data_IF_065979785132
#
_entry.id   IF_065979785132
#
_cell.length_a   1.000
_cell.length_b   1.000
_cell.length_c   1.000
_cell.angle_alpha   90.00
_cell.angle_beta   90.00
_cell.angle_gamma   90.00
#
_symmetry.space_group_name_H-M   'P 1'
#
loop_
_entity.id
_entity.type
_entity.pdbx_description
1 polymer ?
#
# COMPACT_ATOMS: atom_id res chain seq x y z
N UNK A 1 -9.57 23.85 17.45
CA UNK A 1 -10.03 23.05 16.46
C UNK A 1 -9.65 21.36 16.65
N UNK A 2 -10.04 20.43 16.49
CA UNK A 2 -9.84 19.11 16.73
C UNK A 2 -8.42 18.91 15.80
N UNK A 3 -7.41 18.13 16.80
CA UNK A 3 -6.10 17.97 16.17
C UNK A 3 -5.87 16.28 15.85
N UNK A 4 -5.76 15.72 14.74
CA UNK A 4 -5.65 14.44 14.15
C UNK A 4 -3.72 14.19 14.16
N UNK A 5 -3.42 13.61 14.60
CA UNK A 5 -2.17 13.09 14.39
C UNK A 5 -1.94 11.41 13.58
N UNK A 6 -1.28 12.03 12.39
CA UNK A 6 -1.64 10.82 11.21
C UNK A 6 -0.12 10.04 11.28
N UNK A 7 0.04 9.05 11.56
CA UNK A 7 1.69 8.12 12.40
C UNK A 7 1.97 7.23 10.94
N UNK A 8 2.86 7.74 10.24
CA UNK A 8 3.18 7.06 9.19
C UNK A 8 2.45 7.81 7.54
N UNK A 9 3.52 7.86 7.11
CA UNK A 9 2.72 9.02 5.96
C UNK A 9 3.16 8.27 4.54
N UNK A 10 2.90 7.04 4.71
CA UNK A 10 2.41 6.22 3.23
C UNK A 10 1.20 6.48 2.51
N UNK A 11 0.74 5.68 1.57
CA UNK A 11 -0.75 6.11 0.89
C UNK A 11 -2.03 6.32 1.67
N UNK A 12 -1.81 5.40 2.85
CA UNK A 12 -2.68 5.27 3.81
C UNK A 12 -2.82 6.45 4.55
N UNK A 13 -1.68 7.13 5.37
CA UNK A 13 -1.65 7.94 5.98
C UNK A 13 -1.62 9.64 5.58
N UNK A 14 -1.02 9.68 3.83
CA UNK A 14 -1.56 10.48 3.09
C UNK A 14 -3.45 10.87 2.94
N UNK A 15 -3.62 9.36 2.41
CA UNK A 15 -5.22 9.33 2.54
C UNK A 15 -5.76 9.98 3.95
N UNK A 16 -5.67 9.29 4.52
CA UNK A 16 -6.07 9.81 6.18
C UNK A 16 -5.62 11.36 6.29
N UNK A 17 -4.69 11.70 6.57
CA UNK A 17 -4.41 13.38 6.57
C UNK A 17 -5.55 14.35 5.44
N UNK A 18 -5.41 13.52 3.76
CA UNK A 18 -6.46 14.42 3.31
C UNK A 18 -7.64 14.38 3.50
N UNK A 19 -8.37 13.16 4.18
CA UNK A 19 -9.71 13.15 4.64
C UNK A 19 -10.13 13.84 5.58
N UNK A 20 -9.17 13.52 6.78
CA UNK A 20 -9.63 14.17 8.07
C UNK A 20 -9.45 16.07 8.12
N UNK A 21 -8.65 16.54 7.15
CA UNK A 21 -8.32 17.85 6.73
C UNK A 21 -9.79 18.32 6.05
N UNK A 22 -10.48 17.63 5.11
CA UNK A 22 -11.42 17.91 4.20
C UNK A 22 -12.58 17.60 5.25
N UNK A 23 -12.64 16.87 6.37
CA UNK A 23 -13.66 16.98 7.32
C UNK A 23 -13.41 17.90 8.44
N UNK A 24 -12.63 19.10 8.21
CA UNK A 24 -12.52 20.32 9.03
C UNK A 24 -11.66 20.26 9.90
N UNK A 25 -10.54 19.09 10.40
CA UNK A 25 -9.61 18.58 11.56
C UNK A 25 -8.34 19.42 11.13
N UNK A 26 -7.72 20.28 12.06
CA UNK A 26 -6.26 20.78 11.94
C UNK A 26 -5.34 18.80 12.20
N UNK A 27 -4.30 18.66 11.14
CA UNK A 27 -3.49 17.49 10.98
C UNK A 27 -2.52 17.83 10.65
N UNK A 28 -1.60 16.60 11.39
CA UNK A 28 -0.19 16.61 11.11
C UNK A 28 0.36 15.18 10.84
N UNK A 29 1.05 15.08 10.13
CA UNK A 29 1.34 13.85 9.37
C UNK A 29 3.15 13.91 10.08
N UNK A 30 3.17 12.55 10.71
CA UNK A 30 4.49 11.68 10.98
C UNK A 30 5.14 11.14 10.65
N UNK A 31 6.07 11.35 9.22
CA UNK A 31 6.84 10.34 8.57
C UNK A 31 8.44 10.05 9.45
N UNK A 32 8.65 8.95 9.50
CA UNK A 32 9.95 8.38 9.79
C UNK A 32 11.04 8.75 8.88
N UNK A 33 10.98 8.59 7.83
CA UNK A 33 12.17 8.68 6.66
C UNK A 33 11.98 10.37 6.20
N UNK A 34 12.58 10.50 5.05
CA UNK A 34 12.92 12.05 4.77
C UNK A 34 12.35 12.09 3.21
N UNK A 35 10.95 11.11 3.13
CA UNK A 35 10.04 11.10 1.74
C UNK A 35 9.04 10.70 2.47
N UNK A 36 7.92 11.40 2.08
CA UNK A 36 6.81 10.16 2.12
C UNK A 36 6.55 8.83 1.22
N UNK A 37 5.47 8.53 1.35
CA UNK A 37 5.26 7.42 0.41
C UNK A 37 5.56 6.12 0.69
N UNK A 38 6.45 5.84 1.64
CA UNK A 38 7.00 4.78 1.92
C UNK A 38 7.09 3.81 0.48
N UNK A 39 5.99 2.69 0.72
CA UNK A 39 6.10 1.35 -0.34
C UNK A 39 5.65 1.81 -1.43
N UNK A 40 5.05 3.12 -1.49
CA UNK A 40 4.55 3.73 -2.62
C UNK A 40 5.94 4.20 -4.05
N UNK A 41 6.97 4.71 -3.13
CA UNK A 41 7.71 4.62 -3.74
C UNK A 41 8.72 3.63 -4.77
N UNK A 42 7.90 2.63 -4.47
CA UNK A 42 8.57 1.27 -5.14
C UNK A 42 7.39 0.99 -6.31
N UNK A 43 6.11 0.92 -5.67
CA UNK A 43 5.03 0.62 -6.33
C UNK A 43 4.89 0.80 -8.08
N UNK A 44 4.54 1.57 -8.11
CA UNK A 44 4.08 2.48 -9.25
C UNK A 44 2.75 2.01 -10.14
N UNK A 45 1.93 1.42 -10.06
CA UNK A 45 1.01 0.63 -10.09
C UNK A 45 0.05 0.83 -9.79
N UNK A 46 -1.30 1.34 -10.10
CA UNK A 46 -2.36 1.60 -10.08
C UNK A 46 -3.75 1.22 -10.99
N UNK A 47 -5.25 1.19 -10.19
CA UNK A 47 -6.06 0.96 -11.11
C UNK A 47 -6.55 -0.63 -12.22
N UNK A 48 -5.35 -1.67 -11.62
CA UNK A 48 -4.90 -2.61 -11.96
C UNK A 48 -6.21 -3.55 -11.46
N UNK A 49 -7.52 -4.36 -12.21
CA UNK A 49 -8.32 -5.15 -12.42
C UNK A 49 -9.60 -4.33 -11.24
N UNK A 50 -10.20 -4.78 -10.25
CA UNK A 50 -10.75 -4.56 -9.01
C UNK A 50 -10.13 -3.68 -8.49
N UNK A 51 -9.25 -2.90 -8.87
CA UNK A 51 -8.40 -1.73 -8.28
C UNK A 51 -9.65 -0.50 -8.74
N UNK A 52 -9.35 -0.89 -10.24
CA UNK A 52 -10.07 0.07 -11.05
C UNK A 52 -11.63 0.63 -10.21
N UNK A 53 -12.12 -0.39 -10.27
CA UNK A 53 -13.71 -0.13 -9.26
C UNK A 53 -13.33 0.44 -7.94
N UNK A 54 -12.66 0.27 -7.37
CA UNK A 54 -12.50 0.79 -5.87
C UNK A 54 -11.85 2.25 -6.21
N UNK A 55 -11.49 2.80 -7.18
CA UNK A 55 -10.62 4.07 -7.04
C UNK A 55 -12.10 4.69 -7.49
N UNK A 56 -13.19 4.42 -8.63
CA UNK A 56 -13.85 5.23 -8.37
C UNK A 56 -14.65 4.90 -8.04
N UNK A 57 -15.40 3.94 -6.88
CA UNK A 57 -16.23 4.30 -6.04
C UNK A 57 -15.61 5.34 -5.09
N UNK A 58 -14.26 5.28 -4.70
CA UNK A 58 -14.09 6.20 -3.95
C UNK A 58 -14.09 7.58 -4.58
N UNK A 59 -13.90 7.68 -5.78
CA UNK A 59 -14.15 9.26 -6.06
C UNK A 59 -15.64 9.60 -6.04
N UNK A 60 -16.40 8.70 -6.24
CA UNK A 60 -18.23 8.85 -6.32
C UNK A 60 -18.12 8.92 -4.82
N UNK A 61 -17.58 8.39 -3.45
CA UNK A 61 -17.76 9.14 -2.48
C UNK A 61 -17.26 10.13 -2.32
N UNK A 62 -16.44 10.67 -2.75
CA UNK A 62 -16.07 11.98 -2.34
C UNK A 62 -14.49 12.11 -1.76
N UNK A 63 -13.85 10.72 -1.68
CA UNK A 63 -12.65 10.51 -1.39
C UNK A 63 -11.95 10.06 -2.24
N UNK A 64 -11.86 10.63 -3.35
CA UNK A 64 -10.78 10.58 -4.81
C UNK A 64 -9.41 11.80 -4.65
N UNK A 65 -9.34 12.43 -4.02
CA UNK A 65 -8.35 13.45 -4.07
C UNK A 65 -6.79 12.91 -4.49
N UNK A 66 -6.43 11.85 -3.91
CA UNK A 66 -5.51 10.93 -4.17
C UNK A 66 -5.21 10.61 -4.99
N UNK A 67 -6.11 9.50 -5.65
CA UNK A 67 -6.37 9.11 -6.67
C UNK A 67 -6.22 10.15 -8.01
N UNK A 68 -6.94 11.31 -8.02
CA UNK A 68 -7.21 12.21 -8.96
C UNK A 68 -5.52 12.61 -9.40
N UNK A 69 -4.98 12.90 -8.07
CA UNK A 69 -3.58 13.42 -8.22
C UNK A 69 -2.77 12.14 -9.04
N UNK A 70 -2.36 10.74 -8.54
CA UNK A 70 -1.74 9.75 -9.37
C UNK A 70 -2.02 9.97 -10.55
N UNK A 71 -3.67 9.60 -10.83
CA UNK A 71 -4.00 9.58 -12.34
C UNK A 71 -2.95 10.97 -13.21
N UNK A 72 -2.92 12.35 -12.35
CA UNK A 72 -2.98 13.60 -13.32
C UNK A 72 -1.42 13.07 -13.47
N UNK A 73 -0.17 12.04 -12.60
CA UNK A 73 1.33 11.87 -12.66
C UNK A 73 1.19 10.64 -13.51
N UNK A 74 0.59 10.12 -13.85
CA UNK A 74 0.39 8.98 -14.71
C UNK A 74 1.63 9.01 -16.02
N UNK A 75 2.47 8.04 -16.00
CA UNK A 75 3.34 7.93 -17.47
C UNK A 75 2.35 6.93 -18.17
N UNK A 76 1.43 6.48 -18.38
CA UNK A 76 0.95 5.11 -18.55
C UNK A 76 -0.87 5.12 -18.62
N UNK A 77 -1.80 4.96 -19.23
CA UNK A 77 -2.79 4.30 -18.49
C UNK A 77 -3.88 3.57 -19.55
N UNK A 78 -4.41 2.89 -18.32
CA UNK A 78 -5.25 1.97 -19.19
C UNK A 78 -4.45 1.23 -19.95
N UNK A 79 -2.92 -0.29 -19.10
CA UNK A 79 -2.21 -0.66 -19.56
C UNK A 79 -2.67 -2.27 -19.36
N UNK A 80 -2.63 -2.60 -20.31
CA UNK A 80 -2.60 -4.02 -20.03
C UNK A 80 -1.91 -5.16 -19.99
N UNK A 81 -1.60 -5.89 -19.22
CA UNK A 81 -0.39 -6.85 -19.01
C UNK A 81 -0.56 -8.08 -18.00
N UNK A 82 0.39 -9.55 -18.49
CA UNK A 82 0.00 -10.55 -17.96
C UNK A 82 -1.45 -10.65 -16.83
N UNK A 83 -2.63 -10.89 -16.66
CA UNK A 83 -3.52 -11.36 -15.32
C UNK A 83 -3.90 -9.67 -15.10
N UNK A 84 -3.78 -8.88 -15.69
CA UNK A 84 -4.06 -7.56 -15.41
C UNK A 84 -4.63 -6.62 -16.27
N UNK A 85 -5.94 -6.02 -15.78
CA UNK A 85 -6.43 -5.03 -16.83
C UNK A 85 -6.57 -3.34 -16.15
N UNK A 86 -6.37 -2.76 -17.31
CA UNK A 86 -7.01 -1.39 -16.99
C UNK A 86 -5.62 -0.55 -15.92
N UNK A 87 -4.70 -0.97 -15.76
CA UNK A 87 -3.42 -0.20 -14.86
C UNK A 87 -3.09 0.74 -15.56
N UNK A 88 -2.96 1.93 -14.70
CA UNK A 88 -2.31 3.36 -14.82
C UNK A 88 -0.57 3.17 -14.20
N UNK A 89 0.17 3.34 -14.19
CA UNK A 89 1.55 3.37 -14.26
C UNK A 89 1.80 4.78 -13.93
N UNK A 90 2.11 5.20 -12.44
CA UNK A 90 2.67 6.43 -12.22
C UNK A 90 4.25 6.25 -12.03
N UNK A 91 5.15 7.23 -12.30
CA UNK A 91 6.26 7.91 -11.91
C UNK A 91 6.50 8.09 -10.73
N UNK A 92 7.43 7.12 -10.14
CA UNK A 92 7.73 6.73 -8.93
C UNK A 92 9.05 8.22 -8.12
N UNK A 93 9.06 8.76 -9.00
CA UNK A 93 10.33 9.70 -9.18
C UNK A 93 9.57 10.80 -8.56
N UNK A 94 8.51 11.52 -9.61
CA UNK A 94 7.66 12.86 -9.32
C UNK A 94 6.37 12.31 -8.59
N UNK A 95 5.80 11.40 -7.90
CA UNK A 95 4.56 11.52 -7.06
C UNK A 95 4.95 11.98 -6.02
N UNK A 96 6.03 11.79 -4.74
CA UNK A 96 5.96 11.95 -3.90
C UNK A 96 6.14 13.94 -3.50
N UNK A 97 6.97 14.49 -4.71
CA UNK A 97 6.45 16.04 -4.38
C UNK A 97 5.11 16.43 -4.92
N UNK A 98 4.62 15.99 -6.01
CA UNK A 98 3.09 16.14 -5.90
C UNK A 98 2.28 16.17 -5.01
N UNK A 99 2.46 14.71 -4.18
CA UNK A 99 1.79 14.62 -3.02
C UNK A 99 1.92 15.94 -1.68
N UNK A 100 3.28 15.64 -1.56
CA UNK A 100 3.96 16.78 -0.46
C UNK A 100 3.13 18.11 -0.71
N UNK A 101 3.45 18.94 -1.77
CA UNK A 101 2.85 19.94 -2.73
C UNK A 101 1.15 20.23 -1.94
N UNK A 102 0.26 18.81 -2.38
CA UNK A 102 -1.12 18.84 -2.48
C UNK A 102 -1.19 18.59 -0.62
N UNK A 103 -0.63 18.57 -0.19
CA UNK A 103 -0.49 17.94 1.75
C UNK A 103 -0.30 19.74 2.37
N UNK A 104 0.56 20.36 1.66
CA UNK A 104 1.01 21.75 2.57
C UNK A 104 -0.13 22.89 1.88
N UNK A 105 -0.34 22.54 0.76
CA UNK A 105 -1.47 23.35 -0.21
C UNK A 105 -2.74 23.49 0.85
N UNK A 106 -2.98 22.37 0.86
CA UNK A 106 -4.10 21.88 2.58
C UNK A 106 -4.34 22.67 3.46
N UNK A 107 -2.72 23.25 4.11
CA UNK A 107 -2.48 23.50 5.56
C UNK A 107 -2.38 22.39 6.16
N UNK A 108 -1.95 21.09 5.73
CA UNK A 108 -1.71 20.30 6.54
C UNK A 108 -0.10 19.98 7.16
N UNK A 109 0.07 19.82 7.96
CA UNK A 109 1.16 19.87 9.01
C UNK A 109 2.07 18.43 8.16
N UNK A 110 3.51 18.40 7.39
CA UNK A 110 4.25 17.55 7.28
C UNK A 110 5.57 17.57 8.07
N UNK A 111 6.13 16.65 8.68
CA UNK A 111 6.95 16.28 9.67
C UNK A 111 7.59 15.27 9.18
N UNK A 112 8.63 15.46 7.87
CA UNK A 112 9.52 14.22 7.77
C UNK A 112 11.03 14.32 8.86
N UNK A 113 11.28 13.02 9.08
CA UNK A 113 12.41 12.32 10.06
C UNK A 113 12.04 12.63 11.39
N UNK A 114 10.43 12.36 11.42
CA UNK A 114 9.89 12.54 12.79
C UNK A 114 9.15 11.15 12.70
N UNK A 115 10.09 10.49 13.77
CA UNK A 115 9.90 8.81 14.22
C UNK A 115 8.86 9.07 15.38
N UNK A 116 8.43 8.30 15.32
CA UNK A 116 7.47 8.37 17.08
C UNK A 116 8.38 6.86 17.22
N UNK A 117 8.40 7.27 18.11
CA UNK A 117 9.19 5.87 19.49
C UNK A 117 8.30 5.45 20.38
N UNK A 118 7.35 5.92 20.83
CA UNK A 118 6.27 5.92 22.21
C UNK A 118 4.41 6.59 21.90
N UNK A 119 3.96 6.13 22.71
CA UNK A 119 2.53 7.02 23.17
C UNK A 119 2.60 6.83 24.37
N UNK A 120 1.69 7.60 24.94
CA UNK A 120 1.19 7.53 26.54
C UNK A 120 -0.04 7.37 26.36
N UNK A 121 -1.14 6.68 26.93
CA UNK A 121 -2.04 6.55 26.92
C UNK A 121 -2.27 5.90 28.45
N UNK A 122 -3.90 6.54 28.92
CA UNK A 122 -4.45 6.14 29.91
C UNK A 122 -5.54 5.66 29.76
N UNK A 123 -6.35 4.53 30.21
CA UNK A 123 -7.89 4.00 30.43
C UNK A 123 -7.79 3.77 28.55
N UNK A 124 -6.89 3.32 27.55
CA UNK A 124 -7.51 3.39 26.19
C UNK A 124 -7.02 4.61 25.34
N UNK A 125 -6.96 5.64 26.03
CA UNK A 125 -7.27 6.93 25.63
C UNK A 125 -5.57 7.47 25.26
N UNK A 126 -5.27 7.28 23.60
CA UNK A 126 -3.72 8.29 23.96
C UNK A 126 -4.10 9.95 23.79
N UNK A 127 -2.90 10.08 24.89
CA UNK A 127 -2.93 11.66 24.93
C UNK A 127 -1.80 12.10 24.05
N UNK A 128 -0.89 11.68 23.70
CA UNK A 128 0.03 12.16 23.31
C UNK A 128 1.25 10.81 22.30
N UNK A 129 2.23 11.11 21.87
CA UNK A 129 3.14 10.19 20.90
C UNK A 129 4.14 11.31 21.36
N UNK A 130 5.75 10.18 21.51
CA UNK A 130 6.90 10.66 21.67
C UNK A 130 7.85 10.75 20.24
N UNK A 131 8.77 12.03 19.89
CA UNK A 131 9.90 11.07 19.19
C UNK A 131 11.00 10.91 19.31
N UNK A 132 11.61 10.21 18.46
CA UNK A 132 12.74 9.74 18.65
C UNK A 132 13.74 10.74 19.14
N UNK A 133 13.83 12.36 19.08
CA UNK A 133 14.54 13.02 19.25
C UNK A 133 13.68 13.82 20.97
N UNK A 134 12.53 13.35 21.16
CA UNK A 134 12.23 13.45 22.77
C UNK A 134 10.73 14.56 22.61
N UNK A 135 10.26 15.03 21.30
CA UNK A 135 9.59 16.22 21.24
C UNK A 135 8.12 14.93 21.51
N UNK A 136 7.01 15.84 22.16
CA UNK A 136 6.24 15.22 22.57
C UNK A 136 4.81 15.59 21.45
N UNK A 137 4.51 15.19 21.13
CA UNK A 137 3.48 15.97 20.08
C UNK A 137 1.79 15.54 20.56
N UNK A 138 1.05 16.23 21.17
CA UNK A 138 -0.54 15.93 21.55
C UNK A 138 -1.17 15.82 20.60
N UNK A 139 -2.34 15.08 20.68
CA UNK A 139 -3.16 15.08 19.47
C UNK A 139 -4.88 14.55 19.95
N UNK A 140 -6.32 14.57 19.82
CA UNK A 140 -7.36 14.44 19.97
C UNK A 140 -7.49 12.62 19.73
N UNK A 141 -7.00 12.63 18.28
CA UNK A 141 -7.33 11.64 17.44
C UNK A 141 -6.18 11.13 16.97
N UNK A 142 -5.81 9.95 16.96
CA UNK A 142 -4.00 9.01 16.34
C UNK A 142 -4.83 7.98 15.12
N UNK A 143 -3.85 8.40 14.18
CA UNK A 143 -4.41 7.12 13.03
C UNK A 143 -3.32 6.67 12.77
N UNK A 144 -3.06 5.66 13.04
CA UNK A 144 -1.70 4.64 12.76
C UNK A 144 -1.85 3.62 11.23
N UNK A 145 -0.24 4.13 10.56
CA UNK A 145 -0.45 3.85 9.17
C UNK A 145 1.06 3.45 8.92
N UNK A 146 1.32 2.78 9.88
CA UNK A 146 2.89 2.99 9.96
C UNK A 146 3.43 1.82 8.98
N UNK A 147 2.60 0.98 8.54
CA UNK A 147 2.48 -0.23 7.31
C UNK A 147 3.14 -1.21 7.82
N UNK A 148 4.18 -2.07 6.64
CA UNK A 148 4.64 -2.99 7.32
C UNK A 148 5.97 -3.36 7.26
N UNK A 149 7.00 -2.10 7.34
CA UNK A 149 8.24 -2.22 7.74
C UNK A 149 8.45 -2.64 9.05
N UNK A 150 9.00 -3.98 9.02
CA UNK A 150 9.78 -4.64 9.68
C UNK A 150 10.46 -4.10 11.21
N UNK A 151 10.54 -4.76 12.43
CA UNK A 151 11.57 -4.27 13.25
C UNK A 151 12.95 -3.88 12.58
N UNK A 152 13.94 -3.22 13.15
CA UNK A 152 15.75 -3.08 12.38
C UNK A 152 15.91 -4.29 12.52
N UNK A 153 16.99 -4.68 11.66
CA UNK A 153 17.46 -5.82 11.15
C UNK A 153 16.65 -7.06 10.84
N UNK A 154 15.42 -6.97 10.50
CA UNK A 154 14.40 -7.59 10.19
C UNK A 154 15.05 -8.70 8.77
N UNK A 155 15.49 -8.36 7.72
CA UNK A 155 16.23 -8.80 7.10
C UNK A 155 17.49 -9.59 7.03
N UNK A 156 18.04 -9.33 8.19
CA UNK A 156 19.65 -10.27 8.72
C UNK A 156 18.47 -11.40 9.27
N UNK A 157 17.86 -11.32 9.70
CA UNK A 157 17.30 -12.64 10.73
C UNK A 157 16.00 -13.39 10.04
N UNK A 158 15.55 -12.98 8.52
CA UNK A 158 14.92 -13.90 7.90
C UNK A 158 15.82 -14.30 6.77
N UNK A 159 16.65 -13.54 6.37
CA UNK A 159 17.62 -13.78 5.42
C UNK A 159 17.56 -13.21 3.64
N UNK A 160 16.68 -12.13 3.73
CA UNK A 160 16.50 -11.33 2.67
C UNK A 160 16.16 -9.66 2.80
N UNK A 161 17.15 -9.64 1.38
CA UNK A 161 16.74 -7.96 1.34
C UNK A 161 15.31 -7.49 1.48
N UNK A 162 15.10 -6.30 2.08
CA UNK A 162 13.78 -5.46 2.01
C UNK A 162 13.85 -4.44 1.16
N UNK A 163 12.34 -4.13 0.70
CA UNK A 163 12.33 -3.13 -0.41
C UNK A 163 12.67 -2.11 0.31
N UNK A 164 12.55 -1.98 1.33
CA UNK A 164 12.64 -1.44 2.74
C UNK A 164 13.60 -0.17 2.47
N UNK A 165 14.92 -1.19 2.51
CA UNK A 165 15.78 -0.75 2.62
C UNK A 165 16.25 0.61 1.43
N UNK A 166 15.57 0.70 0.71
CA UNK A 166 15.32 1.75 -0.30
C UNK A 166 14.80 2.61 0.87
N UNK A 167 14.41 2.66 1.98
CA UNK A 167 13.62 3.49 2.80
C UNK A 167 14.25 3.40 3.85
N UNK A 168 15.87 3.36 3.94
CA UNK A 168 16.73 3.50 4.65
C UNK A 168 16.39 3.05 6.18
N UNK A 169 15.88 1.82 6.40
CA UNK A 169 15.84 1.65 7.71
C UNK A 169 16.89 1.81 8.74
N UNK A 170 18.12 1.44 8.72
CA UNK A 170 19.59 1.44 9.11
C UNK A 170 19.17 3.38 9.81
N UNK A 171 19.12 4.22 8.94
CA UNK A 171 19.45 5.67 9.12
C UNK A 171 18.00 6.33 10.21
N UNK A 172 16.63 5.85 9.56
CA UNK A 172 15.48 6.03 10.16
C UNK A 172 15.01 5.53 11.13
N UNK A 173 15.81 4.11 11.59
CA UNK A 173 14.70 3.39 12.39
C UNK A 173 13.91 2.20 11.84
N UNK A 174 13.51 1.53 12.15
CA UNK A 174 12.77 0.28 12.54
C UNK A 174 11.39 0.97 12.20
N UNK A 175 10.49 0.22 12.11
CA UNK A 175 9.09 0.72 12.20
C UNK A 175 8.79 0.63 13.80
N UNK A 176 7.57 1.13 14.79
CA UNK A 176 7.13 1.27 15.78
C UNK A 176 5.58 1.31 15.62
N UNK A 177 5.46 0.43 16.31
CA UNK A 177 3.84 0.15 16.60
C UNK A 177 3.17 0.92 17.29
N UNK A 178 2.26 2.02 17.22
CA UNK A 178 1.33 2.48 18.48
C UNK A 178 0.91 1.59 18.88
N UNK A 179 -0.34 0.93 18.47
CA UNK A 179 -1.05 0.28 19.21
C UNK A 179 -0.47 -1.16 20.23
N UNK A 180 0.99 -1.18 19.88
CA UNK A 180 1.62 -2.40 20.25
C UNK A 180 1.94 -1.59 21.37
N UNK A 181 2.53 -0.30 21.60
CA UNK A 181 2.87 0.64 22.48
C UNK A 181 2.13 1.17 23.82
N UNK A 182 0.73 0.92 23.24
CA UNK A 182 -0.41 1.16 24.79
C UNK A 182 -0.93 -0.14 24.57
N UNK A 183 -0.22 -1.26 24.76
CA UNK A 183 -0.68 -2.96 25.21
C UNK A 183 -1.36 -3.27 24.40
N UNK A 184 -1.68 -2.97 23.19
CA UNK A 184 -2.83 -3.96 22.12
C UNK A 184 -1.90 -5.02 21.55
N UNK A 185 -2.63 -6.39 21.52
CA UNK A 185 -2.09 -7.45 21.04
C UNK A 185 -1.76 -7.61 19.44
N UNK A 186 -0.95 -7.19 18.54
CA UNK A 186 -1.18 -7.30 17.52
C UNK A 186 -1.41 -8.85 16.82
N UNK A 187 -1.62 -8.83 15.77
CA UNK A 187 -1.97 -10.08 14.58
C UNK A 187 -0.93 -10.34 13.88
N UNK A 188 -0.01 -11.19 13.64
CA UNK A 188 1.44 -11.45 12.93
C UNK A 188 0.74 -12.13 11.40
N UNK A 189 0.98 -11.25 10.21
CA UNK A 189 0.79 -12.31 8.87
C UNK A 189 2.21 -13.20 8.93
N UNK A 190 1.50 -14.80 8.06
CA UNK A 190 2.33 -15.43 7.84
C UNK A 190 2.13 -16.18 6.93
N UNK A 191 3.36 -16.22 5.87
CA UNK A 191 3.58 -17.55 4.50
C UNK A 191 2.29 -18.51 4.94
N UNK A 192 2.46 -19.25 3.51
CA UNK A 192 1.96 -20.70 2.94
C UNK A 192 2.19 -21.13 3.84
N UNK A 193 3.40 -21.62 4.12
CA UNK A 193 4.24 -22.04 5.08
C UNK A 193 3.93 -22.55 6.34
N UNK A 194 3.30 -21.50 7.02
CA UNK A 194 2.59 -21.03 8.35
C UNK A 194 3.84 -20.04 9.09
N UNK A 195 5.13 -19.88 8.42
CA UNK A 195 6.12 -18.95 9.38
C UNK A 195 6.24 -17.99 8.91
N UNK A 196 6.63 -16.93 10.13
CA UNK A 196 5.96 -15.55 9.87
C UNK A 196 6.81 -14.89 8.95
N UNK A 197 6.08 -13.80 8.51
CA UNK A 197 6.55 -12.92 7.30
C UNK A 197 5.97 -13.08 6.33
N UNK A 198 6.10 -12.46 5.35
CA UNK A 198 5.52 -12.14 3.62
C UNK A 198 6.56 -11.77 2.52
N UNK A 199 7.16 -12.91 2.02
CA UNK A 199 7.55 -12.37 0.55
C UNK A 199 7.10 -11.67 -0.25
N UNK A 200 7.74 -10.27 -0.51
CA UNK A 200 6.94 -9.52 -1.63
C UNK A 200 8.39 -8.74 -2.23
N UNK A 201 8.38 -8.96 -3.68
CA UNK A 201 9.46 -7.77 -4.37
C UNK A 201 9.24 -7.41 -5.71
N UNK A 202 9.42 -6.73 -6.17
CA UNK A 202 10.07 -6.04 -7.62
C UNK A 202 11.28 -5.19 -7.52
N UNK A 203 12.11 -5.82 -8.22
CA UNK A 203 13.32 -4.75 -9.03
C UNK A 203 13.35 -3.53 -9.48
N UNK A 204 13.92 -3.05 -9.97
CA UNK A 204 14.15 -1.70 -10.81
C UNK A 204 15.14 -1.57 -10.97
N UNK A 205 15.22 -1.34 -12.42
CA UNK A 205 16.07 -1.36 -13.38
C UNK A 205 16.61 -0.29 -14.15
N UNK A 206 17.97 0.28 -14.35
CA UNK A 206 17.92 1.66 -14.89
C UNK A 206 17.31 1.29 -16.47
N UNK A 207 16.70 2.20 -16.81
CA UNK A 207 16.27 1.96 -18.98
C UNK A 207 17.33 1.89 -19.73
N UNK A 208 17.84 3.21 -19.32
CA UNK A 208 19.47 3.40 -20.03
C UNK A 208 20.78 1.89 -20.32
N UNK A 209 20.09 0.95 -19.30
CA UNK A 209 21.05 -0.13 -18.80
C UNK A 209 20.17 -1.21 -19.59
N UNK A 210 18.94 -1.20 -20.53
CA UNK A 210 18.54 -2.67 -21.43
C UNK A 210 18.99 -1.71 -22.65
N UNK A 211 18.70 -2.67 -23.21
CA UNK A 211 18.56 -2.53 -25.31
C UNK A 211 17.65 -1.31 -25.53
N UNK A 212 17.57 -0.72 -26.73
CA UNK A 212 17.21 0.25 -27.06
C UNK A 212 15.46 -0.22 -27.66
N UNK A 213 15.68 -1.47 -28.15
CA UNK A 213 13.91 -2.18 -28.53
C UNK A 213 13.49 -2.45 -27.10
N UNK A 214 13.51 -2.53 -25.98
CA UNK A 214 13.20 -2.84 -24.89
C UNK A 214 12.87 -1.23 -24.50
N UNK A 215 13.36 -0.60 -24.28
CA UNK A 215 13.30 1.10 -23.88
C UNK A 215 11.94 1.11 -24.24
N UNK A 216 12.14 1.48 -25.92
CA UNK A 216 10.99 2.08 -26.75
C UNK A 216 10.25 1.40 -26.23
N UNK A 217 9.34 0.14 -26.56
CA UNK A 217 8.75 -0.28 -25.98
C UNK A 217 8.27 -0.24 -24.73
N UNK A 218 8.54 -0.12 -23.92
CA UNK A 218 8.01 0.57 -22.22
C UNK A 218 7.90 2.13 -22.32
N UNK A 219 8.35 3.14 -23.34
CA UNK A 219 7.83 4.67 -23.57
C UNK A 219 7.21 4.65 -24.05
N UNK A 220 6.88 3.75 -25.07
CA UNK A 220 5.59 3.43 -25.91
C UNK A 220 4.58 2.72 -25.08
N UNK A 221 4.29 1.53 -24.88
CA UNK A 221 3.12 0.72 -24.58
C UNK A 221 3.00 0.68 -22.98
N UNK A 222 4.09 1.11 -21.60
CA UNK A 222 4.34 0.92 -20.28
C UNK A 222 4.28 -0.09 -20.27
N UNK A 223 4.61 -1.35 -21.26
CA UNK A 223 4.75 -2.49 -20.99
C UNK A 223 5.77 -3.44 -21.52
N UNK A 224 6.85 -4.58 -21.46
CA UNK A 224 7.39 -5.07 -22.24
C UNK A 224 7.57 -6.72 -21.54
N UNK A 225 7.36 -7.39 -22.21
CA UNK A 225 7.51 -8.81 -22.11
C UNK A 225 8.35 -9.50 -22.64
N UNK A 226 9.30 -10.21 -22.25
CA UNK A 226 10.29 -10.45 -22.24
C UNK A 226 10.44 -12.17 -22.18
N UNK A 227 10.51 -13.02 -23.32
CA UNK A 227 10.40 -14.07 -23.17
C UNK A 227 12.09 -14.73 -21.90
N UNK A 228 11.56 -15.60 -21.46
CA UNK A 228 13.13 -16.11 -20.62
C UNK A 228 13.50 -17.11 -21.37
N UNK A 229 15.24 -17.10 -21.42
CA UNK A 229 15.63 -18.37 -21.95
C UNK A 229 15.52 -19.40 -21.10
N UNK A 230 15.17 -20.85 -21.37
CA UNK A 230 14.61 -22.10 -20.54
C UNK A 230 15.47 -22.68 -19.74
N UNK A 231 16.68 -22.29 -19.62
CA UNK A 231 17.89 -22.72 -18.82
C UNK A 231 17.30 -21.56 -17.12
N UNK A 232 16.47 -20.50 -17.51
CA UNK A 232 16.36 -19.52 -16.67
C UNK A 232 15.11 -19.22 -15.99
N UNK A 233 14.13 -20.42 -16.73
CA UNK A 233 12.87 -20.37 -16.24
C UNK A 233 12.79 -21.09 -14.84
N UNK A 234 12.38 -20.12 -13.86
CA UNK A 234 11.79 -20.70 -12.46
C UNK A 234 10.50 -21.80 -12.45
N UNK A 235 10.79 -23.08 -11.69
CA UNK A 235 9.56 -23.96 -11.87
C UNK A 235 8.63 -22.82 -11.21
N UNK A 236 7.32 -23.07 -11.30
CA UNK A 236 5.81 -22.75 -10.63
C UNK A 236 5.64 -22.91 -9.14
N UNK A 237 6.56 -24.06 -8.42
CA UNK A 237 6.86 -23.89 -6.52
C UNK A 237 7.50 -22.18 -5.79
N UNK A 238 8.40 -21.60 -7.12
CA UNK A 238 8.51 -19.93 -6.76
C UNK A 238 7.51 -19.15 -6.58
N UNK A 239 6.59 -19.24 -7.70
CA UNK A 239 5.58 -18.01 -7.72
C UNK A 239 4.93 -18.50 -6.07
N UNK A 240 4.27 -19.68 -5.65
CA UNK A 240 3.61 -19.62 -4.20
C UNK A 240 4.34 -18.94 -3.40
N UNK A 241 5.54 -18.49 -3.32
CA UNK A 241 6.29 -17.87 -2.50
C UNK A 241 6.12 -15.69 -2.40
N UNK A 242 5.41 -16.07 -3.38
CA UNK A 242 5.41 -14.48 -3.52
C UNK A 242 4.13 -14.14 -2.29
N UNK A 243 4.40 -13.09 -1.79
CA UNK A 243 3.15 -12.45 -0.45
C UNK A 243 2.21 -11.66 -1.42
N UNK A 244 2.73 -11.19 -2.74
CA UNK A 244 1.83 -10.66 -3.85
C UNK A 244 1.39 -11.60 -5.00
N UNK A 245 0.14 -12.56 -4.19
CA UNK A 245 -0.29 -13.41 -4.96
C UNK A 245 -0.93 -13.27 -6.48
N UNK A 246 -1.03 -12.17 -6.86
CA UNK A 246 -1.95 -11.35 -8.06
C UNK A 246 -0.62 -11.52 -9.33
N UNK A 247 0.84 -11.82 -8.69
CA UNK A 247 1.51 -12.34 -9.74
C UNK A 247 2.53 -13.51 -10.09
N UNK A 248 1.50 -14.40 -9.28
CA UNK A 248 1.66 -15.42 -9.05
C UNK A 248 1.23 -16.18 -10.29
N UNK A 249 1.92 -15.98 -11.28
CA UNK A 249 0.73 -16.86 -12.83
C UNK A 249 2.19 -16.68 -13.75
N UNK A 250 1.82 -18.05 -14.23
CA UNK A 250 2.67 -18.97 -14.97
C UNK A 250 3.61 -18.12 -15.80
N UNK A 251 3.24 -17.06 -16.53
CA UNK A 251 3.40 -15.75 -17.38
C UNK A 251 4.59 -15.20 -16.96
N UNK A 252 4.72 -14.99 -15.56
CA UNK A 252 5.82 -14.34 -14.70
C UNK A 252 6.94 -15.00 -14.16
N UNK A 253 6.71 -16.85 -14.44
CA UNK A 253 7.50 -17.69 -14.46
C UNK A 253 8.69 -17.72 -15.54
N UNK A 254 7.62 -17.59 -17.06
CA UNK A 254 8.12 -17.89 -17.96
C UNK A 254 8.95 -16.53 -19.02
N UNK A 255 8.60 -15.12 -18.21
CA UNK A 255 8.45 -14.20 -19.20
C UNK A 255 9.67 -13.24 -17.48
N UNK A 256 10.21 -12.21 -18.34
CA UNK A 256 10.58 -10.98 -17.77
C UNK A 256 9.66 -10.49 -18.15
N UNK A 257 8.50 -9.58 -17.53
CA UNK A 257 7.91 -8.55 -17.08
C UNK A 257 8.12 -7.19 -16.77
N UNK A 258 8.38 -6.37 -17.62
CA UNK A 258 8.71 -5.09 -17.27
C UNK A 258 7.36 -3.96 -17.37
N UNK A 259 7.26 -3.31 -16.38
CA UNK A 259 6.25 -2.07 -16.57
C UNK A 259 7.07 -0.78 -16.31
N UNK A 260 6.77 0.66 -17.13
CA UNK A 260 7.34 2.03 -17.26
C UNK A 260 6.78 2.52 -15.94
N UNK A 261 7.55 2.32 -15.03
CA UNK A 261 7.38 3.17 -13.77
C UNK A 261 8.20 4.40 -13.41
N UNK A 262 8.50 5.17 -14.36
CA UNK A 262 10.00 6.20 -14.02
C UNK A 262 11.39 4.83 -14.61
N UNK A 263 10.81 4.18 -14.35
CA UNK A 263 12.54 2.94 -14.28
C UNK A 263 11.54 1.88 -14.79
N UNK A 264 12.59 0.80 -15.14
CA UNK A 264 12.13 -0.18 -16.11
C UNK A 264 11.99 -1.29 -14.60
N UNK A 265 10.15 -1.22 -14.18
CA UNK A 265 10.13 -2.09 -13.01
C UNK A 265 9.66 -3.82 -13.05
N UNK A 266 10.59 -4.59 -12.93
CA UNK A 266 10.43 -5.94 -13.12
C UNK A 266 9.59 -6.62 -11.87
N UNK A 267 8.85 -7.09 -12.83
CA UNK A 267 7.18 -8.20 -11.91
C UNK A 267 7.22 -9.68 -11.50
N UNK A 268 8.51 -9.48 -12.68
CA UNK A 268 8.96 -11.30 -12.50
C UNK A 268 9.63 -11.92 -10.86
N UNK A 269 9.64 -13.05 -10.40
CA UNK A 269 10.36 -13.16 -9.30
C UNK A 269 11.77 -12.81 -9.91
N UNK A 270 12.41 -12.33 -8.33
CA UNK A 270 14.06 -12.12 -8.87
C UNK A 270 14.68 -12.51 -9.17
N UNK A 271 16.01 -12.35 -9.93
CA UNK A 271 16.91 -13.32 -10.56
C UNK A 271 18.31 -12.33 -9.95
N UNK A 272 19.12 -12.99 -10.06
CA UNK A 272 20.54 -12.47 -9.94
C UNK A 272 21.38 -11.53 -10.78
N UNK A 273 21.94 -10.74 -10.88
CA UNK A 273 21.98 -9.48 -11.75
C UNK A 273 22.68 -10.17 -12.94
N UNK A 274 23.79 -11.73 -12.38
CA UNK A 274 24.34 -12.38 -13.60
C UNK A 274 23.75 -12.94 -14.77
N UNK A 275 23.00 -13.32 -13.45
CA UNK A 275 21.59 -14.29 -14.45
C UNK A 275 20.67 -13.31 -15.49
N UNK A 276 20.52 -12.52 -14.74
CA UNK A 276 19.41 -11.64 -15.46
C UNK A 276 20.56 -11.17 -16.89
N UNK A 277 21.35 -10.57 -17.08
CA UNK A 277 22.37 -10.54 -17.82
C UNK A 277 22.60 -11.43 -19.01
N UNK A 278 22.03 -12.56 -18.99
CA UNK A 278 21.63 -13.47 -20.09
C UNK A 278 20.53 -13.48 -20.61
N UNK A 279 19.62 -12.61 -20.33
CA UNK A 279 18.50 -12.30 -21.09
C UNK A 279 18.71 -11.64 -22.46
N UNK A 280 18.57 -11.78 -23.55
CA UNK A 280 18.26 -10.68 -24.46
C UNK A 280 17.94 -9.90 -24.15
N UNK A 281 18.63 -8.37 -24.38
CA UNK A 281 18.49 -7.19 -24.43
C UNK A 281 18.82 -6.90 -22.79
N UNK A 282 19.58 -7.74 -21.96
CA UNK A 282 19.58 -7.36 -20.66
C UNK A 282 21.44 -7.54 -20.54
N UNK A 283 22.19 -7.29 -21.13
CA UNK A 283 23.04 -7.83 -21.21
C UNK A 283 24.10 -6.91 -20.22
N UNK A 284 23.92 -5.30 -20.62
CA UNK A 284 24.44 -3.92 -19.64
C UNK A 284 23.17 -3.91 -18.27
N UNK A 285 22.77 -4.53 -18.27
CA UNK A 285 21.33 -4.04 -17.08
C UNK A 285 21.84 -4.13 -15.59
N UNK A 286 21.55 -3.08 -14.98
CA UNK A 286 21.62 -2.59 -13.42
C UNK A 286 20.51 -2.02 -13.16
N UNK A 287 20.97 -2.69 -11.59
CA UNK A 287 19.85 -2.52 -10.90
C UNK A 287 19.80 -0.73 -9.87
N UNK A 288 18.69 -0.08 -10.31
CA UNK A 288 18.56 1.66 -9.94
C UNK A 288 18.96 1.36 -8.24
N UNK A 289 18.46 0.12 -7.69
CA UNK A 289 19.02 0.15 -5.96
C UNK A 289 19.97 -1.13 -5.69
N UNK A 290 21.25 -0.93 -5.45
CA UNK A 290 21.72 -1.74 -5.39
C UNK A 290 21.71 -2.91 -4.22
N UNK A 291 20.74 -2.48 -3.32
CA UNK A 291 20.37 -3.07 -1.82
C UNK A 291 18.98 -4.11 -2.58
N UNK A 292 17.95 -3.36 -4.03
CA UNK A 292 17.99 -4.25 -3.98
C UNK A 292 17.58 -5.76 -5.03
N UNK A 293 18.95 -6.09 -4.83
CA UNK A 293 19.52 -7.49 -5.35
C UNK A 293 19.69 -8.67 -4.49
N UNK A 294 18.77 -8.53 -3.24
CA UNK A 294 18.78 -9.76 -2.20
C UNK A 294 17.86 -10.97 -2.91
N UNK A 295 17.69 -12.01 -2.53
CA UNK A 295 17.16 -13.41 -3.20
C UNK A 295 15.83 -13.02 -2.59
N UNK A 296 15.04 -12.01 -2.54
CA UNK A 296 13.88 -11.75 -2.35
C UNK A 296 13.43 -10.25 -1.90
N UNK A 297 12.79 -9.31 -3.05
CA UNK A 297 13.38 -8.03 -2.74
C UNK A 297 12.77 -7.18 -1.53
N UNK A 298 11.89 -8.09 -1.02
CA UNK A 298 10.88 -7.37 -0.09
C UNK A 298 10.82 -8.68 1.20
N UNK A 299 11.13 -8.86 2.37
CA UNK A 299 10.44 -8.88 3.16
C UNK A 299 9.35 -8.19 4.04
N UNK A 300 8.02 -8.37 3.90
CA UNK A 300 7.11 -7.65 4.87
C UNK A 300 6.85 -8.40 6.53
N UNK A 301 6.83 -7.82 7.61
CA UNK A 301 6.23 -8.41 8.42
C UNK A 301 4.98 -7.61 8.68
N UNK A 302 4.34 -8.37 8.35
CA UNK A 302 2.63 -8.02 8.11
C UNK A 302 2.12 -7.81 9.86
N UNK A 303 2.26 -6.83 10.34
CA UNK A 303 1.93 -6.61 11.99
C UNK A 303 0.79 -5.83 11.63
N UNK A 304 -0.53 -6.32 12.34
CA UNK A 304 -1.94 -5.76 12.20
C UNK A 304 -2.36 -5.45 13.57
N UNK A 305 -2.99 -4.45 13.58
CA UNK A 305 -3.72 -3.72 14.61
C UNK A 305 -4.95 -4.83 14.72
N UNK A 306 -5.86 -5.32 15.61
CA UNK A 306 -7.29 -5.68 15.80
C UNK A 306 -8.06 -4.39 15.65
N UNK A 307 -9.04 -4.47 14.50
CA UNK A 307 -9.72 -3.34 14.30
C UNK A 307 -11.03 -3.59 13.82
N UNK A 308 -12.08 -3.03 14.06
CA UNK A 308 -13.60 -3.21 13.07
C UNK A 308 -13.66 -2.63 11.87
N UNK A 309 -15.09 -2.22 11.23
CA UNK A 309 -14.98 -2.05 10.18
C UNK A 309 -15.13 -0.75 9.73
N UNK A 310 -15.25 0.39 10.66
CA UNK A 310 -14.98 1.60 10.35
C UNK A 310 -12.92 1.80 11.00
N UNK A 311 -12.60 1.10 10.45
CA UNK A 311 -10.86 1.13 11.18
C UNK A 311 -10.90 1.34 12.38
N UNK A 312 -11.32 1.57 13.67
CA UNK A 312 -11.15 1.72 14.60
C UNK A 312 -10.11 0.65 15.54
N UNK A 313 -9.60 0.87 16.03
CA UNK A 313 -8.51 0.03 16.93
C UNK A 313 -9.08 -0.33 17.77
N UNK A 314 -9.56 -2.00 17.99
CA UNK A 314 -10.08 -2.76 19.05
C UNK A 314 -9.45 -2.78 20.50
N UNK A 315 -9.73 -1.74 21.36
CA UNK A 315 -8.85 -1.80 22.81
C UNK A 315 -8.11 -0.08 23.28
N UNK A 316 -8.19 0.35 22.03
CA UNK A 316 -8.04 2.19 21.99
C UNK A 316 -9.37 3.04 21.70
N UNK A 317 -9.63 3.86 22.73
CA UNK A 317 -10.71 4.44 22.29
C UNK A 317 -10.68 5.50 20.97
N UNK A 318 -9.59 6.52 21.29
CA UNK A 318 -9.53 7.80 19.92
C UNK A 318 -8.12 7.05 19.01
N UNK A 319 -8.01 5.91 18.71
CA UNK A 319 -6.65 4.98 17.66
C UNK A 319 -7.15 4.81 16.46
N UNK A 320 -7.35 5.01 15.33
CA UNK A 320 -7.41 4.25 14.27
C UNK A 320 -6.30 3.89 13.35
N UNK A 321 -6.92 3.06 12.28
CA UNK A 321 -5.56 1.99 11.38
C UNK A 321 -6.09 2.39 9.85
N UNK A 322 -4.91 2.11 9.39
CA UNK A 322 -5.38 2.11 7.97
C UNK A 322 -4.14 1.27 6.87
N UNK A 323 -4.90 1.18 5.87
CA UNK A 323 -3.48 0.43 4.95
C UNK A 323 -2.65 -0.81 5.51
N UNK A 324 -1.69 -1.73 5.26
CA UNK A 324 -0.79 -3.17 5.81
C UNK A 324 -1.26 -3.20 7.39
N UNK A 325 -1.35 -1.93 8.18
CA UNK A 325 -2.07 -2.07 9.26
C UNK A 325 -3.19 -2.31 10.18
N UNK A 326 -4.42 -2.00 8.99
CA UNK A 326 -5.57 -2.58 9.08
C UNK A 326 -6.03 -3.96 8.69
N UNK A 327 -5.27 -4.71 8.10
CA UNK A 327 -5.38 -5.69 7.74
C UNK A 327 -4.14 -6.79 6.71
N UNK A 328 -4.19 -7.86 6.54
CA UNK A 328 -3.61 -8.23 5.29
C UNK A 328 -3.53 -7.69 3.95
N UNK A 329 -4.27 -6.54 3.60
CA UNK A 329 -4.44 -6.17 2.70
C UNK A 329 -2.64 -5.43 2.02
N UNK A 330 -2.41 -6.06 0.66
CA UNK A 330 -1.95 -5.62 -0.25
C UNK A 330 -1.92 -4.89 -1.50
N UNK A 331 -1.53 -3.56 -1.51
CA UNK A 331 -1.49 -3.01 -2.40
C UNK A 331 -1.73 -1.35 -1.92
N UNK A 332 -1.78 -0.26 -3.05
CA UNK A 332 -1.70 1.16 -2.90
C UNK A 332 -3.16 1.70 -2.75
N UNK A 333 -4.28 1.11 -3.67
CA UNK A 333 -5.42 0.91 -3.96
C UNK A 333 -6.10 0.74 -2.45
N UNK A 334 -5.89 0.05 -1.50
CA UNK A 334 -6.30 -1.21 -0.54
C UNK A 334 -5.47 -0.04 0.76
N UNK A 335 -4.33 0.27 0.64
CA UNK A 335 -3.90 1.82 1.45
C UNK A 335 -4.74 3.03 1.77
N UNK A 336 -5.36 3.47 0.47
CA UNK A 336 -5.48 4.85 0.08
C UNK A 336 -7.18 4.67 0.81
N UNK A 337 -7.95 3.65 0.43
CA UNK A 337 -9.11 3.25 0.82
C UNK A 337 -9.29 3.37 2.20
N UNK A 338 -8.33 2.07 2.95
CA UNK A 338 -9.21 2.19 4.33
C UNK A 338 -8.05 3.42 4.64
N UNK A 339 -6.90 3.86 4.68
CA UNK A 339 -6.31 5.37 5.28
C UNK A 339 -8.05 6.67 4.94
N UNK A 340 -8.38 6.78 3.87
CA UNK A 340 -9.35 7.47 3.44
C UNK A 340 -10.37 7.08 5.03
N UNK A 341 -10.88 6.16 5.37
CA UNK A 341 -11.99 6.15 6.24
C UNK A 341 -11.52 6.10 7.23
N UNK A 342 -10.27 5.61 7.79
CA UNK A 342 -9.46 6.02 9.29
C UNK A 342 -9.62 7.71 9.11
N UNK A 343 -9.04 8.65 7.93
CA UNK A 343 -9.02 9.82 8.48
C UNK A 343 -10.39 10.26 8.63
N UNK A 344 -11.35 10.00 8.04
CA UNK A 344 -12.87 10.36 7.88
C UNK A 344 -13.05 9.97 9.49
N UNK A 345 -13.10 9.06 9.84
CA UNK A 345 -14.15 8.61 10.90
C UNK A 345 -13.00 9.05 12.11
N UNK A 346 -11.65 9.33 12.41
CA UNK A 346 -10.73 10.14 13.48
C UNK A 346 -11.47 11.17 13.85
N UNK A 347 -12.01 11.86 12.58
CA UNK A 347 -12.86 13.29 12.51
C UNK A 347 -14.44 13.46 13.30
N UNK A 348 -14.71 12.14 12.86
CA UNK A 348 -16.58 11.74 13.34
C UNK A 348 -15.96 11.42 14.71
N UNK A 349 -15.12 10.04 15.16
CA UNK A 349 -15.13 10.42 16.56
C UNK A 349 -14.85 11.53 17.18
N UNK A 350 -14.20 12.12 17.00
CA UNK A 350 -13.73 13.64 17.65
C UNK A 350 -14.75 14.64 17.92
N UNK A 351 -15.62 14.33 16.94
CA UNK A 351 -17.05 15.45 17.01
C UNK A 351 -18.05 14.45 17.71
N UNK A 352 -18.21 13.58 18.51
CA UNK A 352 -19.41 12.32 18.42
C UNK A 352 -20.26 12.32 18.00
N UNK A 353 -19.90 11.74 16.68
CA UNK A 353 -20.60 11.67 15.37
C UNK A 353 -20.64 9.64 15.13
N UNK A 354 -21.90 9.39 14.86
CA UNK A 354 -21.60 7.68 14.29
C UNK A 354 -20.29 7.62 13.46
N UNK A 355 -19.62 6.65 13.54
CA UNK A 355 -18.42 6.22 13.02
C UNK A 355 -18.89 5.93 11.49
N UNK A 356 -18.45 5.91 10.19
CA UNK A 356 -19.00 5.53 9.26
C UNK A 356 -18.37 3.90 8.81
N UNK A 357 -19.25 3.00 8.46
CA UNK A 357 -19.85 1.73 8.05
C UNK A 357 -19.65 1.62 6.92
N UNK A 358 -18.78 1.49 5.27
CA UNK A 358 -19.26 1.53 3.96
C UNK A 358 -20.11 0.29 4.48
N UNK A 359 -20.97 -0.04 3.35
CA UNK A 359 -21.78 -1.18 3.24
C UNK A 359 -20.95 -1.94 2.34
N UNK A 360 -21.40 -3.73 2.42
CA UNK A 360 -21.00 -4.59 1.55
C UNK A 360 -21.12 -4.69 0.55
N UNK A 361 -22.67 -3.93 -0.13
CA UNK A 361 -22.66 -3.42 -1.46
C UNK A 361 -22.04 -2.42 -2.56
N UNK A 362 -21.36 -2.32 -1.75
CA UNK A 362 -19.59 -1.07 -2.27
C UNK A 362 -18.34 -2.15 -2.09
N UNK A 363 -17.48 -2.06 -3.17
CA UNK A 363 -16.43 -3.15 -3.34
C UNK A 363 -15.19 -2.92 -2.04
N UNK A 364 -15.54 -1.50 -1.74
CA UNK A 364 -14.38 -1.13 -0.86
C UNK A 364 -15.14 -1.19 0.83
N UNK A 365 -16.35 -1.68 0.97
CA UNK A 365 -16.96 -1.93 2.27
C UNK A 365 -17.11 -3.21 2.55
N UNK A 366 -17.06 -4.09 1.18
CA UNK A 366 -16.89 -5.72 1.33
C UNK A 366 -15.57 -5.92 1.55
N UNK A 367 -14.73 -5.30 0.78
CA UNK A 367 -12.99 -5.68 1.51
C UNK A 367 -13.12 -5.47 2.38
N UNK A 368 -13.50 -4.72 3.36
CA UNK A 368 -12.76 -4.52 4.71
C UNK A 368 -13.99 -4.94 5.63
N UNK A 369 -15.22 -5.34 5.49
CA UNK A 369 -15.60 -6.39 6.26
C UNK A 369 -15.12 -7.86 6.34
N UNK A 370 -14.93 -8.39 4.70
CA UNK A 370 -14.60 -9.48 4.58
C UNK A 370 -13.51 -9.85 4.57
N UNK A 371 -12.08 -8.77 4.82
CA UNK A 371 -11.15 -9.52 5.22
C UNK A 371 -10.76 -9.64 6.71
N UNK A 372 -11.70 -8.89 7.53
CA UNK A 372 -11.98 -8.66 8.78
C UNK A 372 -12.56 -10.08 9.35
N UNK A 373 -13.32 -10.79 8.82
CA UNK A 373 -13.98 -12.19 8.52
C UNK A 373 -13.11 -13.00 8.24
N UNK A 374 -12.18 -13.04 7.32
CA UNK A 374 -11.02 -14.06 6.88
C UNK A 374 -9.93 -14.01 7.71
N UNK A 375 -9.30 -12.89 8.14
CA UNK A 375 -8.12 -13.11 9.00
C UNK A 375 -8.59 -13.76 10.72
N UNK A 376 -9.77 -14.09 10.82
CA UNK A 376 -10.13 -14.61 11.82
C UNK A 376 -10.35 -15.92 12.01
N UNK A 377 -10.23 -16.44 10.57
CA UNK A 377 -10.29 -18.08 9.92
C UNK A 377 -9.14 -18.42 10.33
N UNK A 378 -8.66 -19.93 10.30
CA UNK A 378 -7.62 -20.99 10.71
C UNK A 378 -6.88 -20.38 9.52
N UNK A 379 -6.72 -20.29 8.56
CA UNK A 379 -5.76 -20.22 6.73
C UNK A 379 -5.64 -18.52 6.61
N UNK A 380 -6.79 -17.71 7.38
CA UNK A 380 -6.90 -16.14 7.17
C UNK A 380 -5.40 -15.81 7.07
N UNK A 381 -4.69 -15.58 7.90
CA UNK A 381 -3.74 -15.04 8.24
C UNK A 381 -2.49 -15.29 7.96
N UNK A 382 -2.70 -16.79 6.56
CA UNK A 382 -1.57 -17.56 5.52
C UNK A 382 -1.26 -16.18 4.40
N UNK A 383 -2.81 -15.56 4.29
CA UNK A 383 -3.37 -15.07 2.34
C UNK A 383 -3.12 -13.87 2.70
N UNK A 384 -3.22 -12.86 1.79
CA UNK A 384 -2.98 -11.53 1.26
C UNK A 384 -4.43 -11.02 0.56
N UNK A 385 -4.63 -10.16 0.94
CA UNK A 385 -5.78 -9.41 -0.04
C UNK A 385 -5.49 -8.61 -0.43
N UNK A 386 -6.26 -8.39 -2.37
CA UNK A 386 -6.23 -7.44 -2.88
C UNK A 386 -7.39 -7.41 -3.79
N UNK A 387 -7.48 -5.80 -4.16
CA UNK A 387 -8.53 -6.13 -5.02
C UNK A 387 -7.95 -5.81 -6.49
N UNK A 388 -6.69 -6.37 -6.74
CA UNK A 388 -5.88 -6.65 -8.28
C UNK A 388 -5.86 -7.88 -8.50
N UNK A 389 -6.27 -9.08 -7.36
CA UNK A 389 -5.74 -10.20 -7.94
C UNK A 389 -5.76 -11.04 -6.89
N UNK A 390 -5.48 -12.43 -6.70
CA UNK A 390 -5.42 -13.62 -5.58
C UNK A 390 -7.17 -13.64 -5.05
N UNK A 391 -7.29 -13.98 -3.68
CA UNK A 391 -8.26 -14.25 -3.20
C UNK A 391 -9.97 -13.09 -3.40
N UNK A 392 -9.57 -12.35 -2.82
CA UNK A 392 -10.41 -11.42 -2.14
C UNK A 392 -10.61 -11.09 -3.83
N UNK A 393 -10.12 -10.72 -5.25
CA UNK A 393 -10.15 -10.32 -6.56
C UNK A 393 -11.30 -11.15 -6.88
N UNK A 394 -10.89 -12.69 -6.83
CA UNK A 394 -11.81 -13.90 -6.97
C UNK A 394 -13.28 -13.40 -6.36
N UNK A 395 -13.36 -13.66 -4.94
CA UNK A 395 -14.50 -12.88 -4.18
C UNK A 395 -15.48 -11.85 -5.15
N UNK A 396 -14.95 -10.94 -5.19
CA UNK A 396 -15.18 -9.66 -6.15
C UNK A 396 -15.79 -9.76 -7.21
N UNK A 397 -14.97 -11.21 -7.81
CA UNK A 397 -15.84 -10.93 -9.19
C UNK A 397 -17.21 -11.90 -8.66
N UNK A 398 -16.83 -13.20 -8.21
CA UNK A 398 -18.46 -13.83 -8.01
C UNK A 398 -19.67 -13.13 -7.06
N UNK A 399 -19.31 -12.14 -6.40
CA UNK A 399 -20.43 -11.22 -5.93
C UNK A 399 -20.77 -9.91 -6.91
N UNK A 400 -20.16 -10.11 -8.39
CA UNK A 400 -20.21 -8.68 -9.05
C UNK A 400 -19.91 -7.58 -8.97
N UNK A 401 -19.41 -7.74 -8.07
CA UNK A 401 -18.52 -6.24 -7.46
C UNK A 401 -17.41 -5.95 -8.40
N UNK A 402 -16.84 -6.09 -9.35
CA UNK A 402 -15.67 -6.03 -10.47
C UNK A 402 -16.64 -5.65 -11.55
N UNK A 403 -16.79 -4.60 -11.79
CA UNK A 403 -17.29 -3.74 -13.19
C UNK A 403 -16.19 -2.49 -12.85
N UNK A 404 -16.24 -1.87 -14.35
CA UNK A 404 -15.25 -0.81 -14.77
C UNK A 404 -16.31 0.36 -16.20
N UNK A 405 -17.40 -0.19 -15.92
CA UNK A 405 -18.41 1.20 -16.10
C UNK A 405 -18.68 2.10 -14.74
N UNK A 406 -18.10 3.35 -15.75
CA UNK A 406 -18.01 4.40 -14.27
C UNK A 406 -19.34 5.11 -14.19
N UNK A 407 -20.61 4.70 -14.93
CA UNK A 407 -21.96 5.11 -14.67
C UNK A 407 -22.27 4.01 -13.83
N UNK A 408 -22.07 3.13 -14.06
CA UNK A 408 -22.73 2.10 -13.40
C UNK A 408 -21.84 2.00 -11.96
N UNK A 409 -20.45 2.01 -11.75
CA UNK A 409 -20.08 2.46 -10.44
C UNK A 409 -20.91 3.43 -9.36
N UNK A 410 -20.96 4.82 -10.00
CA UNK A 410 -21.36 5.69 -9.99
C UNK A 410 -22.79 5.57 -9.43
N UNK A 411 -23.41 5.05 -10.24
CA UNK A 411 -25.12 4.20 -9.59
C UNK A 411 -25.40 3.08 -8.55
N UNK A 412 -24.16 2.42 -8.45
CA UNK A 412 -24.13 1.60 -7.09
C UNK A 412 -23.61 2.56 -5.88
N UNK A 413 -22.89 3.50 -6.08
CA UNK A 413 -22.67 4.18 -4.82
C UNK A 413 -23.57 5.46 -4.31
N UNK A 414 -24.46 5.12 -5.70
CA UNK A 414 -25.87 6.37 -5.02
C UNK A 414 -26.44 5.71 -4.33
N UNK A 415 -27.33 4.17 -5.22
CA UNK A 415 -27.72 3.28 -4.57
C UNK A 415 -27.73 3.10 -3.11
N UNK A 416 -26.13 2.66 -2.81
CA UNK A 416 -25.92 2.85 -1.35
C UNK A 416 -26.19 4.20 -0.23
N UNK A 417 -26.23 5.13 -0.86
CA UNK A 417 -26.45 6.17 -0.46
C UNK A 417 -24.98 6.93 0.53
N UNK A 418 -24.05 6.37 -0.72
CA UNK A 418 -22.50 7.24 -0.26
C UNK A 418 -22.49 8.06 -1.26
N UNK A 419 -22.78 8.36 -1.98
CA UNK A 419 -22.38 9.49 -2.83
C UNK A 419 -21.91 10.85 -2.09
N UNK A 420 -20.75 11.55 -2.44
CA UNK A 420 -19.94 12.13 -1.82
C UNK A 420 -19.98 12.46 -0.02
N UNK A 421 -19.93 10.80 0.35
CA UNK A 421 -20.45 11.22 1.99
C UNK A 421 -19.08 11.39 2.32
N UNK A 422 -17.86 11.76 1.97
CA UNK A 422 -16.88 12.24 3.02
C UNK A 422 -16.65 13.47 2.32
N UNK A 423 -17.51 14.32 1.59
CA UNK A 423 -17.71 15.77 2.06
C UNK A 423 -18.67 16.44 2.73
N UNK A 424 -19.49 15.47 3.86
CA UNK A 424 -20.23 15.90 4.63
C UNK A 424 -19.54 16.15 5.74
#
# INVERSE_FOLDING_TARGET
MTKIVVIGGGWAGVSAAVAAKKAGADVIVLERADMLLGTGLVGGIMRNNGRFTAAEEAIAMGGGDVFQLIDANCRHTNVDFPGHKHASLYDIAKIEPAIREMLLERGIEVRLRARVKDAEAVDGVIHNVTLDDGEVIDGDVFVETTGSAGPMNNCTKYGNGCAMCVLRCPTFGGRVSIAAKIGIKEMVGKKADGTIGAMSGSGKLLKESLSKDIVDKLEKDGVAVIPLPEHLRKGEGMLGKKACQQYALKEFAENIILLDTGHAKIMSPYYPLDLLRQVPGFENARFDDPYAGGIGNSMRFMSISPRDDAMHVIGADNLFCGGEKAGLFVGHTEAIVTGTLAGYNAVRYAKNLPLLVIPESISIGDAIAWVNREMKTENGMGLKYTFSGSTYFKHMQELGLYITDIAAIKDRVEKAGMTNIYCK
#
